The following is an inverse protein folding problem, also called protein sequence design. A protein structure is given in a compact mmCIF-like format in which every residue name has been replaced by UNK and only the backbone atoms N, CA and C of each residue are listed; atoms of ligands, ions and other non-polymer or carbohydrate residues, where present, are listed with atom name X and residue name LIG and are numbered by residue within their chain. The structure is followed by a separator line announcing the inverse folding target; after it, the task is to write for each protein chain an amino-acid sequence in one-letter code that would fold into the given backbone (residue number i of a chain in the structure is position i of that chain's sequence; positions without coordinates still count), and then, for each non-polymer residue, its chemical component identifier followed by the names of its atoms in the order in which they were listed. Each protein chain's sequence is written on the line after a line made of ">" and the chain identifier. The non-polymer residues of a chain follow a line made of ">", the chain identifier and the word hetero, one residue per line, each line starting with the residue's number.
data_IF_713581893553
#
_entry.id   IF_713581893553
#
_cell.length_a   1.000
_cell.length_b   1.000
_cell.length_c   1.000
_cell.angle_alpha   90.00
_cell.angle_beta   90.00
_cell.angle_gamma   90.00
#
_symmetry.space_group_name_H-M   'P 1'
#
loop_
_entity.id
_entity.type
_entity.pdbx_description
1 polymer ?
#
# COMPACT_ATOMS: atom_id res chain seq x y z
N UNK A 1 -1.50 56.05 -51.76
CA UNK A 1 -1.38 54.08 -51.26
C UNK A 1 -2.36 53.33 -51.16
N UNK A 2 -2.45 52.13 -51.80
CA UNK A 2 -3.84 51.55 -52.59
C UNK A 2 -4.31 50.64 -51.66
N UNK A 3 -5.71 50.73 -51.58
CA UNK A 3 -7.14 49.93 -50.95
C UNK A 3 -6.54 48.28 -51.17
N UNK A 4 -7.70 48.14 -50.26
CA UNK A 4 -9.00 48.32 -49.66
C UNK A 4 -9.61 46.68 -48.72
N UNK A 5 -9.88 46.54 -48.21
CA UNK A 5 -11.27 46.09 -47.52
C UNK A 5 -11.36 44.31 -48.54
N UNK A 6 -11.38 43.87 -47.51
CA UNK A 6 -13.17 42.61 -47.47
C UNK A 6 -12.83 41.85 -46.56
N UNK A 7 -13.89 41.38 -46.25
CA UNK A 7 -14.81 40.40 -45.15
C UNK A 7 -14.68 38.87 -45.03
N UNK A 8 -14.46 38.68 -43.71
CA UNK A 8 -15.50 37.25 -43.55
C UNK A 8 -15.73 35.85 -44.97
N UNK A 9 -15.39 35.04 -44.63
CA UNK A 9 -15.94 33.41 -44.58
C UNK A 9 -15.26 32.43 -44.09
N UNK A 10 -16.14 31.64 -43.08
CA UNK A 10 -16.04 30.79 -42.24
C UNK A 10 -16.27 29.56 -43.11
N UNK A 11 -15.31 28.79 -43.12
CA UNK A 11 -15.66 27.18 -43.64
C UNK A 11 -15.47 26.06 -43.07
N UNK A 12 -15.89 25.10 -42.36
CA UNK A 12 -15.97 24.13 -41.85
C UNK A 12 -15.63 22.72 -43.16
N UNK A 13 -14.40 21.98 -42.77
CA UNK A 13 -14.64 20.51 -43.18
C UNK A 13 -13.72 19.45 -42.89
N UNK A 14 -13.85 18.49 -42.75
CA UNK A 14 -13.39 16.94 -41.66
C UNK A 14 -13.09 16.52 -43.30
N UNK A 15 -11.64 15.94 -43.01
CA UNK A 15 -11.56 14.48 -43.53
C UNK A 15 -9.91 13.99 -43.54
N UNK A 16 -9.72 12.57 -42.86
CA UNK A 16 -8.89 11.89 -41.96
C UNK A 16 -8.27 11.49 -43.45
N UNK A 17 -6.84 11.67 -43.72
CA UNK A 17 -5.87 11.12 -44.60
C UNK A 17 -4.96 9.76 -43.54
N UNK A 18 -5.28 8.47 -44.07
CA UNK A 18 -4.30 7.37 -43.80
C UNK A 18 -3.22 7.42 -44.39
N UNK A 19 -1.97 6.57 -44.10
CA UNK A 19 -1.20 6.18 -44.60
C UNK A 19 -0.72 5.70 -46.05
N UNK A 20 0.89 5.76 -46.25
CA UNK A 20 1.39 5.14 -47.15
C UNK A 20 2.67 5.73 -48.22
N UNK A 21 3.88 5.50 -48.40
CA UNK A 21 4.90 4.85 -48.27
C UNK A 21 5.54 5.19 -49.55
N UNK A 22 6.62 4.68 -49.44
CA UNK A 22 8.11 4.56 -50.94
C UNK A 22 8.89 5.93 -50.05
N UNK A 23 9.85 5.79 -49.77
CA UNK A 23 11.27 5.04 -50.75
C UNK A 23 11.96 5.68 -51.52
N UNK A 24 13.45 6.13 -51.65
CA UNK A 24 14.70 5.67 -51.12
C UNK A 24 15.62 6.55 -50.80
N UNK A 25 16.56 6.58 -50.15
CA UNK A 25 18.41 6.66 -50.42
C UNK A 25 19.04 8.00 -50.21
N UNK A 26 19.42 8.03 -48.94
CA UNK A 26 20.81 8.72 -48.84
C UNK A 26 21.20 8.51 -47.21
N UNK A 27 22.60 8.04 -47.24
CA UNK A 27 23.01 7.53 -45.66
C UNK A 27 23.80 8.49 -45.49
N UNK A 28 23.52 8.76 -44.31
CA UNK A 28 24.12 8.83 -42.89
C UNK A 28 24.47 8.34 -41.27
N UNK A 29 25.06 8.23 -40.66
CA UNK A 29 24.26 7.38 -39.18
C UNK A 29 23.88 8.50 -38.40
N UNK A 30 22.68 8.37 -38.24
CA UNK A 30 21.80 8.31 -36.57
C UNK A 30 21.06 7.30 -36.52
N UNK A 31 21.04 6.33 -35.34
CA UNK A 31 20.49 5.57 -34.78
C UNK A 31 19.08 6.34 -34.07
N UNK A 32 18.67 6.68 -34.76
CA UNK A 32 17.44 7.70 -34.34
C UNK A 32 16.09 6.13 -33.71
N UNK A 33 16.68 6.56 -32.21
CA UNK A 33 15.25 5.07 -31.35
C UNK A 33 14.26 5.83 -32.31
N UNK A 34 12.95 4.69 -32.54
CA UNK A 34 11.66 5.00 -32.99
C UNK A 34 11.13 6.05 -31.53
N UNK A 35 10.30 6.91 -32.38
CA UNK A 35 9.85 7.97 -30.98
C UNK A 35 8.84 6.32 -30.31
N UNK A 36 8.74 7.19 -29.21
CA UNK A 36 8.71 6.16 -28.27
C UNK A 36 7.23 6.64 -28.58
N UNK A 37 6.57 5.76 -28.47
CA UNK A 37 4.35 5.55 -28.51
C UNK A 37 4.33 5.90 -27.75
N UNK A 38 3.10 6.71 -27.76
CA UNK A 38 2.22 7.46 -26.73
C UNK A 38 2.16 6.45 -25.70
N UNK A 39 2.44 6.49 -24.55
CA UNK A 39 3.51 5.88 -23.96
C UNK A 39 2.86 4.56 -23.50
N UNK A 40 3.67 3.45 -23.15
CA UNK A 40 3.42 2.29 -22.80
C UNK A 40 3.35 2.20 -21.29
N UNK A 41 2.40 1.65 -21.00
CA UNK A 41 1.73 1.47 -19.58
C UNK A 41 2.42 -0.31 -19.46
N UNK A 42 3.08 0.26 -18.11
CA UNK A 42 4.37 -1.01 -17.51
C UNK A 42 3.25 -1.22 -16.36
N UNK A 43 3.28 -2.59 -16.14
CA UNK A 43 3.27 -3.23 -14.68
C UNK A 43 4.36 -3.80 -14.31
N UNK A 44 4.42 -2.55 -12.95
CA UNK A 44 6.01 -3.05 -12.42
C UNK A 44 5.74 -4.39 -11.07
N UNK A 45 6.43 -5.11 -10.97
CA UNK A 45 6.47 -6.46 -10.26
C UNK A 45 7.06 -6.07 -9.32
N UNK A 46 7.40 -6.69 -8.01
CA UNK A 46 8.45 -6.33 -7.25
C UNK A 46 8.65 -7.73 -5.99
N UNK A 47 9.22 -8.00 -5.80
CA UNK A 47 9.76 -9.23 -5.03
C UNK A 47 10.84 -9.04 -3.81
N UNK A 48 10.97 -9.84 -2.88
CA UNK A 48 11.78 -9.78 -1.71
C UNK A 48 12.46 -10.74 -1.94
N UNK A 49 13.99 -10.76 -1.23
CA UNK A 49 14.75 -12.05 -1.07
C UNK A 49 15.27 -11.60 0.35
N UNK A 50 16.23 -13.05 0.82
CA UNK A 50 16.19 -12.89 2.40
C UNK A 50 17.62 -12.30 2.00
N UNK A 51 17.86 -12.44 3.54
CA UNK A 51 19.12 -11.55 4.10
C UNK A 51 20.53 -13.10 4.20
N UNK A 52 21.42 -12.48 4.59
CA UNK A 52 22.94 -14.20 4.51
C UNK A 52 22.09 -14.90 5.16
N UNK A 53 21.29 -14.77 6.67
CA UNK A 53 21.21 -15.51 7.28
C UNK A 53 19.71 -16.35 6.63
N UNK A 54 19.06 -16.24 5.75
CA UNK A 54 17.95 -16.61 4.71
C UNK A 54 16.58 -16.05 5.75
N UNK A 55 16.27 -14.87 6.03
CA UNK A 55 15.55 -13.79 6.32
C UNK A 55 14.88 -13.52 5.51
N UNK A 56 13.40 -14.09 5.72
CA UNK A 56 13.00 -13.33 3.81
C UNK A 56 12.51 -11.83 4.15
N UNK A 57 12.82 -10.78 2.92
CA UNK A 57 12.34 -9.76 2.90
C UNK A 57 13.76 -8.91 3.80
N UNK A 58 14.38 -9.54 4.45
CA UNK A 58 15.48 -8.71 4.83
C UNK A 58 16.54 -8.25 4.37
N UNK A 59 16.82 -9.01 2.93
CA UNK A 59 18.13 -9.15 2.11
C UNK A 59 17.46 -7.68 0.99
N UNK A 60 16.26 -7.48 0.64
CA UNK A 60 15.67 -6.29 -0.52
C UNK A 60 14.72 -6.32 -0.85
N UNK A 61 14.57 -5.56 -1.91
CA UNK A 61 13.57 -5.92 -2.87
C UNK A 61 13.74 -5.08 -3.81
N UNK A 62 13.55 -6.45 -5.26
CA UNK A 62 13.74 -6.26 -6.86
C UNK A 62 12.50 -5.82 -7.40
N UNK A 63 12.83 -4.81 -8.47
CA UNK A 63 11.62 -4.71 -9.41
C UNK A 63 12.06 -5.10 -10.94
N UNK A 64 11.10 -5.33 -11.67
CA UNK A 64 10.75 -5.43 -12.71
C UNK A 64 9.97 -5.27 -13.52
N UNK A 65 9.54 -4.33 -14.56
CA UNK A 65 8.56 -3.96 -15.44
C UNK A 65 7.67 -4.80 -16.95
N UNK A 66 6.38 -4.87 -17.01
CA UNK A 66 6.25 -6.01 -17.81
C UNK A 66 5.43 -4.91 -18.92
N UNK A 67 5.06 -5.61 -19.97
CA UNK A 67 3.79 -4.90 -20.55
C UNK A 67 2.43 -5.63 -20.25
N UNK A 68 1.48 -5.31 -20.96
CA UNK A 68 0.15 -6.18 -19.79
C UNK A 68 -0.11 -7.17 -21.16
N UNK A 69 0.70 -6.89 -22.10
CA UNK A 69 0.39 -8.37 -23.31
C UNK A 69 1.46 -9.25 -22.64
N UNK A 70 2.44 -9.03 -22.00
CA UNK A 70 3.60 -10.26 -20.93
C UNK A 70 2.87 -10.56 -19.75
N UNK A 71 2.37 -9.63 -19.47
CA UNK A 71 2.04 -10.49 -17.99
C UNK A 71 0.45 -10.99 -18.14
N UNK A 72 -0.19 -10.90 -19.44
CA UNK A 72 -1.02 -11.89 -19.72
C UNK A 72 -0.66 -13.16 -20.61
N UNK A 73 0.48 -13.36 -20.55
CA UNK A 73 1.17 -14.51 -21.57
C UNK A 73 1.88 -15.63 -20.75
N UNK A 74 1.18 -16.60 -20.11
CA UNK A 74 1.51 -17.78 -19.61
C UNK A 74 2.75 -18.75 -19.88
N UNK A 75 3.38 -18.20 -21.36
CA UNK A 75 4.83 -18.33 -21.74
C UNK A 75 5.75 -17.64 -20.93
N UNK A 76 5.39 -16.60 -20.98
CA UNK A 76 6.62 -15.16 -20.24
C UNK A 76 6.78 -15.65 -19.00
N UNK A 77 7.94 -15.58 -18.60
CA UNK A 77 8.55 -15.60 -17.39
C UNK A 77 9.39 -14.72 -16.30
N UNK A 78 9.58 -13.92 -15.62
CA UNK A 78 9.82 -13.06 -14.71
C UNK A 78 11.06 -13.82 -14.01
N UNK A 79 12.07 -13.54 -13.97
CA UNK A 79 12.92 -14.52 -12.56
C UNK A 79 13.68 -13.31 -12.25
N UNK A 80 12.74 -12.08 -11.05
CA UNK A 80 13.23 -11.78 -10.51
C UNK A 80 14.92 -11.95 -9.51
N UNK A 81 15.24 -13.12 -9.18
CA UNK A 81 16.12 -13.77 -8.37
C UNK A 81 17.02 -14.59 -9.00
N UNK A 82 17.18 -14.17 -10.45
CA UNK A 82 18.66 -14.41 -11.42
C UNK A 82 19.48 -14.27 -10.85
N UNK A 83 20.18 -15.76 -10.34
CA UNK A 83 22.00 -15.44 -10.02
C UNK A 83 22.57 -15.53 -10.82
N UNK A 84 24.07 -14.73 -11.69
CA UNK A 84 25.17 -15.23 -11.89
C UNK A 84 26.34 -14.89 -11.31
N UNK A 85 27.25 -16.05 -11.11
CA UNK A 85 28.26 -15.33 -10.28
C UNK A 85 27.99 -14.91 -8.82
N UNK A 86 27.12 -15.03 -8.45
CA UNK A 86 26.61 -14.76 -6.95
C UNK A 86 25.93 -13.21 -7.12
N UNK A 87 25.63 -12.57 -8.05
CA UNK A 87 24.85 -11.84 -8.30
C UNK A 87 23.87 -11.61 -8.83
N UNK A 88 22.55 -10.56 -8.55
CA UNK A 88 21.36 -10.40 -8.93
C UNK A 88 21.73 -10.03 -10.44
N UNK A 89 21.09 -11.01 -11.78
CA UNK A 89 21.46 -10.18 -13.05
C UNK A 89 20.07 -9.88 -13.69
N UNK A 90 19.11 -10.21 -12.75
CA UNK A 90 17.53 -9.63 -13.49
C UNK A 90 16.62 -8.61 -12.64
N UNK A 91 15.94 -7.61 -13.32
CA UNK A 91 15.26 -6.49 -12.38
C UNK A 91 16.26 -5.59 -11.91
N UNK A 92 15.92 -4.77 -11.14
CA UNK A 92 16.67 -3.34 -10.18
C UNK A 92 16.30 -3.16 -8.54
N UNK A 93 17.67 -3.05 -8.01
CA UNK A 93 17.24 -3.37 -6.67
C UNK A 93 17.01 -2.35 -6.18
N UNK A 94 15.65 -1.69 -5.70
CA UNK A 94 15.38 -0.91 -5.13
C UNK A 94 15.87 -0.38 -3.80
N UNK A 95 16.28 0.92 -3.54
CA UNK A 95 17.11 1.33 -2.45
C UNK A 95 16.03 0.69 -0.93
N UNK A 96 16.50 0.11 -0.04
CA UNK A 96 16.05 0.12 1.30
C UNK A 96 17.36 -1.14 1.84
N UNK A 97 17.06 -0.79 3.60
CA UNK A 97 18.16 -2.19 4.48
C UNK A 97 17.15 -3.27 4.79
N UNK A 98 16.15 -3.32 3.69
CA UNK A 98 14.68 -4.22 4.21
C UNK A 98 14.17 -4.43 2.64
N UNK A 99 12.68 -4.93 2.84
CA UNK A 99 11.75 -4.56 2.01
C UNK A 99 11.37 -3.19 1.75
N UNK A 100 11.72 -3.28 0.76
CA UNK A 100 11.18 -1.33 0.70
C UNK A 100 9.84 -1.41 0.65
N UNK A 101 9.55 -0.21 0.40
CA UNK A 101 8.17 0.68 0.85
C UNK A 101 7.36 1.37 -0.60
N UNK A 102 7.12 0.19 -1.55
CA UNK A 102 6.86 1.00 -2.36
C UNK A 102 5.36 1.32 -2.88
N UNK A 103 5.40 2.67 -3.85
CA UNK A 103 3.87 3.17 -4.60
C UNK A 103 4.16 3.23 -5.94
N UNK A 104 3.32 3.57 -7.04
CA UNK A 104 3.23 3.79 -8.50
C UNK A 104 2.70 4.97 -8.27
N UNK A 105 3.35 5.67 -9.78
CA UNK A 105 2.16 6.59 -10.33
C UNK A 105 0.92 5.63 -11.25
N UNK A 106 -0.56 6.47 -11.73
CA UNK A 106 -1.21 5.78 -11.92
C UNK A 106 -1.58 5.56 -13.43
N UNK A 107 -0.42 6.28 -13.85
CA UNK A 107 0.00 5.85 -15.51
C UNK A 107 1.38 5.09 -15.64
N UNK A 108 1.77 4.36 -14.46
CA UNK A 108 2.82 3.15 -14.32
C UNK A 108 4.35 3.89 -15.37
N UNK A 109 4.56 4.52 -14.93
CA UNK A 109 5.66 5.85 -15.62
C UNK A 109 6.39 5.71 -14.30
N UNK A 110 6.22 5.87 -12.96
CA UNK A 110 6.81 6.00 -11.74
C UNK A 110 6.69 5.34 -10.87
N UNK A 111 7.68 4.42 -10.10
CA UNK A 111 8.03 3.96 -8.87
C UNK A 111 8.22 5.01 -7.97
N UNK A 112 7.85 4.89 -6.74
CA UNK A 112 8.28 5.97 -6.08
C UNK A 112 8.77 4.84 -4.76
N UNK A 113 9.46 5.64 -3.57
CA UNK A 113 9.93 4.69 -2.25
C UNK A 113 10.36 5.54 -1.03
N UNK A 114 9.97 4.84 -0.38
CA UNK A 114 10.55 5.47 0.89
C UNK A 114 11.09 4.16 1.69
N UNK A 115 12.78 4.31 1.90
CA UNK A 115 13.81 3.44 2.61
C UNK A 115 13.29 3.52 3.94
N UNK A 116 12.89 2.09 4.36
CA UNK A 116 12.23 1.90 5.72
C UNK A 116 13.31 1.36 6.58
N UNK A 117 14.02 1.56 8.16
CA UNK A 117 14.57 1.18 8.42
C UNK A 117 16.65 1.48 8.12
N UNK A 118 17.53 1.56 9.03
CA UNK A 118 19.04 1.12 8.60
C UNK A 118 19.63 2.89 8.15
N UNK A 119 20.80 2.78 7.37
CA UNK A 119 21.45 4.27 7.60
C UNK A 119 20.75 5.14 6.75
N UNK A 120 20.15 4.87 5.72
CA UNK A 120 19.16 5.87 4.89
C UNK A 120 17.66 5.65 4.83
N UNK A 121 17.00 4.99 6.31
CA UNK A 121 16.01 4.92 6.50
C UNK A 121 15.24 6.18 6.51
N UNK A 122 14.05 6.60 6.01
CA UNK A 122 13.35 7.47 5.74
C UNK A 122 13.84 8.92 4.23
N UNK A 123 14.76 8.23 3.66
CA UNK A 123 14.86 9.28 2.57
C UNK A 123 14.10 8.30 1.22
N UNK A 124 13.47 9.31 0.68
CA UNK A 124 12.25 9.20 -0.41
C UNK A 124 13.29 9.13 -1.70
N UNK A 125 12.85 8.43 -2.57
CA UNK A 125 12.95 7.85 -3.97
C UNK A 125 12.03 7.69 -4.92
N UNK A 126 12.20 8.62 -5.80
CA UNK A 126 11.47 7.96 -7.09
C UNK A 126 12.03 7.59 -8.32
N UNK A 127 11.62 6.75 -9.26
CA UNK A 127 12.18 6.42 -10.17
C UNK A 127 11.58 6.05 -11.61
N UNK A 128 11.49 6.41 -12.73
CA UNK A 128 11.29 6.75 -13.69
C UNK A 128 11.51 5.11 -14.43
N UNK A 129 9.96 4.17 -14.84
CA UNK A 129 10.08 3.15 -15.76
C UNK A 129 9.96 3.34 -17.02
N UNK A 130 11.03 2.58 -17.33
CA UNK A 130 11.37 2.46 -18.92
C UNK A 130 10.90 0.99 -19.32
N UNK A 131 10.52 0.03 -18.65
CA UNK A 131 10.61 -1.59 -18.74
C UNK A 131 11.61 -2.10 -18.22
N UNK A 132 10.92 -3.70 -17.73
CA UNK A 132 12.03 -4.39 -17.74
C UNK A 132 12.84 -4.45 -16.40
N UNK A 133 14.28 -4.20 -16.27
CA UNK A 133 14.78 -3.97 -15.48
C UNK A 133 15.49 -2.45 -15.20
N UNK A 134 14.63 -1.56 -16.20
CA UNK A 134 15.60 -0.19 -16.31
C UNK A 134 14.49 0.71 -15.94
N UNK A 135 15.30 1.40 -14.92
CA UNK A 135 14.49 2.01 -13.75
C UNK A 135 15.81 3.13 -13.60
N UNK A 136 14.91 4.58 -13.53
CA UNK A 136 16.49 5.59 -13.56
C UNK A 136 15.78 6.33 -12.56
N UNK A 137 16.58 6.78 -12.14
CA UNK A 137 16.51 7.92 -10.31
C UNK A 137 15.80 9.18 -11.18
N UNK A 138 14.79 9.92 -10.91
CA UNK A 138 13.99 11.01 -11.10
C UNK A 138 13.93 12.44 -9.80
N UNK A 139 14.65 13.07 -10.05
CA UNK A 139 14.46 14.21 -9.17
C UNK A 139 15.68 14.19 -7.91
N UNK A 140 15.56 14.20 -6.97
CA UNK A 140 16.43 14.70 -5.75
C UNK A 140 16.04 13.99 -4.33
N UNK A 141 16.82 13.34 -4.01
CA UNK A 141 16.57 12.34 -3.10
C UNK A 141 15.80 13.35 -1.92
N UNK A 142 14.98 12.67 -1.54
CA UNK A 142 14.47 13.82 0.16
C UNK A 142 14.45 13.14 1.25
N UNK A 143 15.26 13.36 2.19
CA UNK A 143 15.40 12.84 3.42
C UNK A 143 14.60 13.37 4.45
N UNK A 144 13.67 12.70 4.51
CA UNK A 144 12.30 12.99 5.34
C UNK A 144 12.45 12.31 7.00
N UNK A 145 13.57 11.44 7.10
CA UNK A 145 14.14 11.28 8.45
C UNK A 145 14.62 12.34 9.99
N UNK A 146 14.72 13.43 9.50
CA UNK A 146 14.66 14.22 10.13
C UNK A 146 13.13 14.91 10.99
N UNK A 147 12.38 14.11 9.93
CA UNK A 147 11.24 14.87 10.63
C UNK A 147 10.43 13.36 11.20
N UNK A 148 10.44 12.57 10.09
CA UNK A 148 9.54 10.87 10.58
C UNK A 148 10.21 9.94 11.01
N UNK A 149 11.75 10.31 11.29
CA UNK A 149 12.50 9.16 11.79
C UNK A 149 12.68 7.93 10.75
N UNK A 150 13.44 6.71 11.10
CA UNK A 150 14.35 6.07 10.25
C UNK A 150 12.82 4.97 9.50
N UNK A 151 12.15 4.71 10.10
CA UNK A 151 11.48 3.88 10.33
C UNK A 151 9.56 4.45 10.08
N UNK A 152 9.73 5.31 8.86
CA UNK A 152 8.34 6.27 8.40
C UNK A 152 7.33 5.28 8.19
N UNK A 153 5.81 5.60 8.30
CA UNK A 153 4.85 4.73 7.10
C UNK A 153 4.72 5.96 6.26
N UNK A 154 4.31 5.27 4.81
CA UNK A 154 3.83 5.95 3.67
C UNK A 154 2.91 5.56 2.53
N UNK A 155 2.24 6.48 2.36
CA UNK A 155 1.66 5.98 0.40
C UNK A 155 1.68 7.05 -0.33
N UNK A 156 0.87 6.49 -1.34
CA UNK A 156 0.54 7.88 -2.72
C UNK A 156 -0.65 8.05 -2.17
N UNK A 157 -1.06 9.06 -1.05
CA UNK A 157 -2.59 9.52 -0.83
C UNK A 157 -3.94 10.04 -1.91
N UNK A 158 -3.14 10.54 -2.76
CA UNK A 158 -3.73 10.81 -4.36
C UNK A 158 -2.41 11.07 -5.39
N UNK A 159 -3.07 10.95 -6.86
CA UNK A 159 -1.65 11.39 -7.62
C UNK A 159 -1.13 12.28 -7.42
N UNK A 160 0.21 12.92 -8.01
CA UNK A 160 1.20 13.82 -7.20
C UNK A 160 1.18 13.93 -5.43
N UNK A 161 0.44 12.91 -4.86
CA UNK A 161 0.35 13.28 -3.12
C UNK A 161 1.23 12.38 -2.65
N UNK A 162 2.00 12.06 -2.10
CA UNK A 162 2.75 11.24 -1.12
C UNK A 162 2.18 11.96 0.60
N UNK A 163 2.32 10.93 1.54
CA UNK A 163 1.91 11.19 2.69
C UNK A 163 2.36 10.39 3.49
N UNK A 164 3.49 10.54 4.63
CA UNK A 164 4.15 10.03 5.47
C UNK A 164 4.04 9.97 7.02
N UNK A 165 3.72 9.10 7.65
CA UNK A 165 3.30 9.38 9.36
C UNK A 165 4.46 8.52 9.79
N UNK A 166 4.13 9.18 11.27
CA UNK A 166 5.35 8.24 12.36
C UNK A 166 4.30 8.55 13.89
N UNK A 167 4.19 7.38 14.15
CA UNK A 167 4.38 7.24 15.48
C UNK A 167 4.92 6.76 16.70
N UNK A 168 4.81 7.26 18.02
CA UNK A 168 6.01 6.69 18.93
C UNK A 168 4.73 6.82 20.07
N UNK A 169 4.52 5.61 21.07
CA UNK A 169 4.30 5.74 22.07
C UNK A 169 4.89 5.37 23.43
N UNK A 170 5.01 6.73 24.35
CA UNK A 170 5.72 6.41 25.66
C UNK A 170 4.90 6.13 26.59
N UNK A 171 5.18 5.37 27.75
CA UNK A 171 4.41 5.01 29.10
C UNK A 171 5.04 6.16 29.90
N UNK A 172 4.51 6.89 30.63
CA UNK A 172 4.69 7.53 31.80
C UNK A 172 3.69 6.88 32.92
N UNK A 173 4.72 6.77 34.17
CA UNK A 173 4.73 6.40 35.73
C UNK A 173 5.57 6.75 36.52
N UNK A 174 5.51 6.50 37.47
CA UNK A 174 6.38 7.24 38.85
C UNK A 174 6.23 5.58 39.69
N UNK A 175 7.18 5.89 40.79
CA UNK A 175 7.53 5.39 41.82
C UNK A 175 8.86 4.07 41.40
N UNK A 176 9.71 3.22 42.32
CA UNK A 176 10.41 2.84 41.46
C UNK A 176 10.00 1.57 41.92
N UNK A 177 10.51 0.54 41.22
CA UNK A 177 10.68 -1.35 41.56
C UNK A 177 10.28 -1.89 43.09
N UNK A 178 9.45 -2.16 43.58
CA UNK A 178 8.16 -2.99 42.72
C UNK A 178 7.30 -2.09 42.62
N UNK A 179 7.19 -0.90 42.81
CA UNK A 179 5.96 -0.31 43.35
C UNK A 179 5.08 0.54 42.39
N UNK A 180 5.45 0.50 41.01
CA UNK A 180 5.53 1.44 39.82
C UNK A 180 3.98 2.20 39.84
N UNK A 181 3.37 3.11 39.49
CA UNK A 181 2.30 3.56 39.17
C UNK A 181 1.99 4.46 38.12
N UNK A 182 0.91 3.66 37.49
CA UNK A 182 0.68 3.75 35.79
C UNK A 182 0.48 5.90 36.11
N UNK A 183 0.72 6.40 35.02
CA UNK A 183 0.02 7.81 34.72
C UNK A 183 -0.35 7.73 33.58
N UNK A 184 0.01 7.27 32.16
CA UNK A 184 -0.56 7.63 30.95
C UNK A 184 0.57 7.06 30.07
N UNK A 185 0.26 7.31 28.74
CA UNK A 185 0.67 6.38 27.57
C UNK A 185 0.86 7.47 26.49
N UNK A 186 1.15 8.52 26.61
CA UNK A 186 1.02 8.98 24.86
C UNK A 186 2.31 8.96 24.01
N UNK A 187 1.08 8.95 22.86
CA UNK A 187 1.89 8.64 21.55
C UNK A 187 2.21 9.96 20.62
N UNK A 188 3.23 10.34 20.23
CA UNK A 188 4.17 11.44 19.35
C UNK A 188 3.50 11.02 18.17
N UNK A 189 2.74 11.79 17.39
CA UNK A 189 2.60 11.62 15.76
C UNK A 189 3.14 12.53 15.07
N UNK A 190 3.98 12.54 13.88
CA UNK A 190 4.26 13.54 13.24
C UNK A 190 3.78 12.92 11.56
N UNK A 191 3.59 13.84 10.78
CA UNK A 191 3.28 13.95 9.32
C UNK A 191 3.74 14.87 8.27
N UNK A 192 3.92 14.47 7.11
CA UNK A 192 4.63 14.83 6.59
C UNK A 192 3.74 14.75 5.34
N UNK A 193 3.70 15.83 4.59
CA UNK A 193 3.48 15.74 2.95
C UNK A 193 4.22 15.60 1.93
N UNK A 194 4.32 15.47 0.75
CA UNK A 194 5.16 15.38 0.06
C UNK A 194 4.68 15.27 -1.39
N UNK A 195 4.88 16.10 -2.09
CA UNK A 195 5.12 16.56 -3.83
C UNK A 195 5.70 15.22 -4.66
N UNK A 196 5.06 14.36 -4.69
CA UNK A 196 5.53 13.65 -5.74
C UNK A 196 5.74 13.95 -7.51
N UNK A 197 5.38 15.07 -7.66
CA UNK A 197 5.96 15.91 -9.04
C UNK A 197 7.96 16.14 -9.11
N UNK A 198 7.76 17.04 -7.97
CA UNK A 198 8.83 17.84 -7.83
C UNK A 198 10.03 17.29 -6.31
N UNK A 199 9.57 16.02 -5.47
CA UNK A 199 9.88 15.30 -5.13
C UNK A 199 10.06 16.28 -3.44
N UNK A 200 9.02 16.86 -2.75
CA UNK A 200 9.77 18.14 -2.46
C UNK A 200 8.77 17.75 -1.00
N UNK A 201 8.99 17.92 0.50
CA UNK A 201 8.58 18.25 1.54
C UNK A 201 7.63 19.29 1.26
N UNK A 202 5.96 18.94 1.45
CA UNK A 202 4.73 20.57 1.13
C UNK A 202 4.38 21.32 2.64
N UNK A 203 4.19 19.89 3.56
CA UNK A 203 3.81 20.54 4.67
C UNK A 203 4.36 19.55 5.69
N UNK A 204 4.23 19.71 7.06
CA UNK A 204 4.87 18.76 8.65
C UNK A 204 3.88 19.37 9.61
N UNK A 205 3.55 18.71 10.47
CA UNK A 205 3.37 18.74 11.65
C UNK A 205 3.72 17.62 12.77
N UNK A 206 3.69 18.32 13.84
CA UNK A 206 3.80 16.74 14.96
C UNK A 206 2.47 17.35 16.12
N UNK A 207 2.37 16.10 16.59
CA UNK A 207 1.43 16.86 17.99
C UNK A 207 1.09 15.79 19.06
N UNK A 208 0.54 15.51 20.04
CA UNK A 208 -0.05 14.14 20.42
C UNK A 208 -0.67 13.90 20.33
N UNK A 209 -0.84 12.61 20.21
CA UNK A 209 -2.41 11.83 19.50
C UNK A 209 -3.26 12.17 20.25
N UNK A 210 -4.56 12.52 19.98
CA UNK A 210 -5.67 13.31 21.10
C UNK A 210 -6.73 12.65 21.43
N UNK A 211 -6.03 11.57 22.30
CA UNK A 211 -7.06 10.95 23.73
C UNK A 211 -7.63 11.75 24.57
N UNK A 212 -9.18 11.02 25.05
CA UNK A 212 -9.59 11.94 26.18
C UNK A 212 -8.73 11.00 27.25
N UNK A 213 -8.84 12.16 28.06
CA UNK A 213 -8.46 11.69 29.34
C UNK A 213 -9.25 10.71 29.98
N UNK A 214 -10.07 10.55 29.93
CA UNK A 214 -10.48 8.76 30.21
C UNK A 214 -9.65 7.69 29.54
N UNK A 215 -9.60 8.06 27.90
CA UNK A 215 -8.58 7.02 27.26
C UNK A 215 -7.33 6.79 28.05
N UNK A 216 -6.75 7.90 28.25
CA UNK A 216 -5.36 7.77 29.10
C UNK A 216 -4.94 6.80 30.00
N UNK A 217 -6.39 7.33 30.88
CA UNK A 217 -6.47 7.03 32.03
C UNK A 217 -6.63 5.64 32.02
N UNK A 218 -7.00 4.91 31.18
CA UNK A 218 -8.07 3.35 30.95
C UNK A 218 -6.85 2.42 30.15
N UNK A 219 -5.29 3.46 29.74
CA UNK A 219 -4.23 2.86 29.40
C UNK A 219 -4.56 2.70 27.80
N UNK A 220 -4.64 3.40 27.25
CA UNK A 220 -4.70 3.04 25.57
C UNK A 220 -3.27 4.11 25.05
N UNK A 221 -3.29 3.52 23.60
CA UNK A 221 -1.85 3.88 23.20
C UNK A 221 -2.03 3.40 21.74
N UNK A 222 -1.48 4.29 20.67
CA UNK A 222 -1.24 4.37 19.61
C UNK A 222 0.60 4.01 19.38
N UNK A 223 0.40 2.68 19.20
CA UNK A 223 2.19 2.70 18.55
C UNK A 223 2.63 2.52 17.37
N UNK A 224 1.57 2.73 16.35
CA UNK A 224 1.78 2.99 14.92
C UNK A 224 0.61 3.79 14.27
N UNK A 225 1.10 4.61 13.15
CA UNK A 225 -0.32 5.32 12.20
C UNK A 225 0.03 4.33 10.89
N UNK A 226 -0.65 4.10 9.72
CA UNK A 226 -0.46 3.36 8.69
C UNK A 226 -1.52 4.12 7.79
N UNK A 227 -1.31 3.92 6.51
CA UNK A 227 -2.27 4.42 5.05
C UNK A 227 -3.09 5.55 5.32
N UNK A 228 -2.14 6.64 5.16
CA UNK A 228 -3.21 8.06 5.29
C UNK A 228 -3.68 8.14 3.89
N UNK A 229 -4.73 8.62 3.84
CA UNK A 229 -5.80 8.74 2.58
C UNK A 229 -6.79 10.21 2.94
N UNK A 230 -6.18 10.45 1.61
CA UNK A 230 -7.30 12.02 1.71
C UNK A 230 -8.84 11.45 1.48
N UNK A 231 -10.11 11.86 1.76
CA UNK A 231 -11.23 12.18 1.19
C UNK A 231 -12.12 12.27 0.20
N UNK A 232 -12.51 11.81 -0.84
CA UNK A 232 -12.78 12.47 -2.44
C UNK A 232 -12.63 14.29 -2.24
N UNK A 233 -13.34 14.76 -1.27
CA UNK A 233 -13.06 16.11 -1.37
C UNK A 233 -11.48 16.70 -0.84
N UNK A 234 -10.41 15.83 -0.78
CA UNK A 234 -9.32 16.08 -0.53
C UNK A 234 -9.24 17.86 0.37
N UNK A 235 -10.03 17.61 1.55
CA UNK A 235 -9.99 18.66 2.91
C UNK A 235 -10.18 17.86 3.75
N UNK A 236 -9.90 16.57 4.35
CA UNK A 236 -9.29 15.78 5.12
C UNK A 236 -8.28 14.32 5.20
N UNK A 237 -7.98 14.19 5.91
CA UNK A 237 -6.88 13.23 5.99
C UNK A 237 -7.23 12.05 7.10
N UNK A 238 -7.10 10.80 6.36
CA UNK A 238 -7.56 9.61 7.38
C UNK A 238 -6.45 8.81 7.39
N UNK A 239 -6.34 8.25 8.77
CA UNK A 239 -4.92 7.51 9.09
C UNK A 239 -5.18 6.15 9.83
N UNK A 240 -4.92 5.13 9.70
CA UNK A 240 -5.45 4.33 10.40
C UNK A 240 -4.42 3.88 11.28
N UNK A 241 -5.22 3.43 12.62
CA UNK A 241 -4.21 3.40 14.43
C UNK A 241 -3.68 2.11 14.44
N UNK A 242 -2.69 1.69 15.09
CA UNK A 242 -2.56 0.50 15.86
C UNK A 242 -2.90 0.81 17.23
N UNK A 243 -3.76 0.74 17.66
CA UNK A 243 -4.52 0.79 19.29
C UNK A 243 -3.97 -0.39 20.00
N UNK A 244 -3.55 0.12 21.46
CA UNK A 244 -3.14 -1.03 21.98
C UNK A 244 -3.66 -0.65 23.47
N UNK A 245 -4.26 -1.71 24.40
CA UNK A 245 -4.42 -1.10 25.80
C UNK A 245 -3.50 -1.96 26.86
N UNK A 246 -3.74 -1.32 27.74
CA UNK A 246 -2.69 -2.29 28.73
C UNK A 246 -3.63 -1.91 30.08
N UNK A 247 -3.77 -3.09 31.14
CA UNK A 247 -4.43 -2.67 32.59
C UNK A 247 -3.89 -1.95 33.38
N UNK A 248 -3.97 -1.08 34.02
CA UNK A 248 -3.06 0.16 34.57
C UNK A 248 -3.56 -0.12 36.11
N UNK A 249 -4.44 -1.20 36.43
CA UNK A 249 -4.59 -1.81 37.83
C UNK A 249 -3.73 -2.75 38.58
N UNK A 250 -3.36 -3.51 37.79
CA UNK A 250 -2.81 -4.16 37.67
C UNK A 250 -1.15 -4.58 37.83
N UNK A 251 0.07 -4.70 39.08
CA UNK A 251 0.82 -5.30 38.53
C UNK A 251 2.12 -4.92 37.84
N UNK A 252 2.87 -4.31 37.78
CA UNK A 252 3.38 -4.31 35.92
C UNK A 252 4.63 -4.99 36.34
N UNK A 253 5.06 -5.95 34.88
CA UNK A 253 6.28 -6.80 35.35
C UNK A 253 7.54 -6.01 35.07
N UNK A 254 8.44 -6.20 35.45
CA UNK A 254 9.71 -4.88 35.02
C UNK A 254 10.75 -5.89 34.54
N UNK A 255 11.06 -5.62 32.69
CA UNK A 255 11.86 -5.77 32.05
C UNK A 255 13.30 -5.64 32.22
N UNK A 256 13.87 -7.01 32.87
CA UNK A 256 15.15 -7.09 33.27
C UNK A 256 16.27 -6.54 32.90
N UNK A 257 16.39 -6.39 31.77
CA UNK A 257 17.21 -4.94 30.93
C UNK A 257 17.39 -4.08 30.55
N UNK A 258 16.20 -2.71 31.11
CA UNK A 258 15.87 -1.93 30.70
C UNK A 258 15.74 -1.24 32.23
N UNK A 259 14.78 -1.80 33.24
CA UNK A 259 14.05 -1.72 34.32
C UNK A 259 12.65 -0.99 33.92
N UNK A 260 12.45 -1.40 32.73
CA UNK A 260 11.11 -0.10 32.19
C UNK A 260 10.09 -1.35 32.79
N UNK A 261 9.07 -0.90 33.64
CA UNK A 261 7.51 -1.66 34.19
C UNK A 261 6.89 -1.81 32.73
N UNK A 262 6.44 -2.86 32.42
CA UNK A 262 4.72 -3.32 31.56
C UNK A 262 4.02 -3.78 32.25
N UNK A 263 2.87 -2.79 32.03
CA UNK A 263 1.76 -3.34 32.04
C UNK A 263 1.15 -4.42 31.73
N UNK A 264 0.13 -5.65 31.97
CA UNK A 264 -0.75 -5.96 31.19
C UNK A 264 -1.20 -5.90 29.95
N UNK A 265 -1.65 -6.55 29.02
CA UNK A 265 -2.31 -6.60 28.21
C UNK A 265 -3.89 -6.21 28.31
N UNK A 266 -4.17 -5.50 27.71
CA UNK A 266 -5.72 -5.79 28.21
C UNK A 266 -7.03 -5.47 26.62
N UNK A 267 -6.00 -5.76 25.61
CA UNK A 267 -6.93 -5.45 24.48
C UNK A 267 -7.70 -5.99 23.63
N UNK A 268 -8.93 -6.99 24.76
CA UNK A 268 -9.97 -7.40 24.77
C UNK A 268 -10.83 -5.73 25.54
N UNK A 269 -10.59 -4.95 26.25
CA UNK A 269 -11.23 -4.41 26.22
C UNK A 269 -11.33 -2.61 25.41
N UNK A 270 -10.60 -2.92 24.45
CA UNK A 270 -10.62 -1.78 23.62
C UNK A 270 -12.03 -1.57 22.94
N UNK A 271 -12.50 -0.08 22.50
CA UNK A 271 -13.97 0.53 22.62
C UNK A 271 -14.35 0.50 21.30
N UNK A 272 -13.39 0.16 20.77
CA UNK A 272 -13.70 0.11 18.80
C UNK A 272 -12.23 0.23 18.26
N UNK A 273 -12.58 0.58 16.73
CA UNK A 273 -11.84 0.53 15.93
C UNK A 273 -11.53 2.36 15.68
N UNK A 274 -10.17 2.62 15.70
CA UNK A 274 -10.15 4.21 16.11
C UNK A 274 -9.27 4.46 14.61
N UNK A 275 -9.57 5.76 13.95
CA UNK A 275 -9.04 6.33 13.11
C UNK A 275 -8.28 7.70 13.21
N UNK A 276 -7.15 8.13 13.06
CA UNK A 276 -6.95 9.63 13.44
C UNK A 276 -7.42 10.64 11.68
N UNK A 277 -7.93 11.80 12.87
CA UNK A 277 -8.29 12.67 11.25
C UNK A 277 -7.78 14.05 11.66
N UNK A 278 -7.26 14.36 10.56
CA UNK A 278 -6.79 16.14 10.46
C UNK A 278 -7.56 16.78 9.42
N UNK A 279 -7.38 18.12 9.36
CA UNK A 279 -7.31 18.20 8.32
C UNK A 279 -6.41 18.85 7.06
N UNK A 280 -7.06 18.51 5.47
CA UNK A 280 -5.70 18.98 4.62
C UNK A 280 -6.16 20.15 3.61
N UNK A 281 -4.70 21.04 3.29
CA UNK A 281 -3.67 20.31 3.17
C UNK A 281 -3.25 21.04 4.51
N UNK A 282 -3.94 21.59 5.38
CA UNK A 282 -3.07 22.47 6.94
C UNK A 282 -2.61 21.35 7.99
N UNK A 283 -3.03 20.61 8.19
CA UNK A 283 -2.72 19.26 9.00
C UNK A 283 -2.99 19.77 10.51
N UNK A 284 -4.00 20.47 10.33
CA UNK A 284 -4.52 20.82 11.69
C UNK A 284 -6.07 20.16 11.90
N UNK A 285 -6.39 20.55 13.66
CA UNK A 285 -7.63 20.00 14.20
C UNK A 285 -7.32 18.28 13.87
N UNK A 286 -6.37 18.00 14.62
CA UNK A 286 -6.31 16.65 15.19
C UNK A 286 -7.48 15.87 16.23
N UNK A 287 -8.19 15.15 15.49
CA UNK A 287 -8.91 14.27 15.82
C UNK A 287 -9.27 12.83 16.11
N UNK A 288 -10.09 11.92 16.69
CA UNK A 288 -10.60 10.75 16.61
C UNK A 288 -11.28 10.53 16.13
N UNK A 289 -11.52 9.71 15.29
CA UNK A 289 -13.17 8.85 15.21
C UNK A 289 -13.27 7.56 15.20
N UNK A 290 -14.01 6.63 15.96
CA UNK A 290 -14.12 5.61 16.40
C UNK A 290 -15.77 4.75 15.94
N UNK A 291 -15.32 3.86 15.49
CA UNK A 291 -16.13 2.60 15.07
C UNK A 291 -16.44 1.51 16.03
N UNK A 292 -17.78 1.33 16.35
CA UNK A 292 -18.07 -0.03 17.21
C UNK A 292 -18.75 -1.24 16.59
N UNK A 293 -18.28 -1.14 15.13
CA UNK A 293 -19.03 -2.21 14.62
C UNK A 293 -17.75 -3.07 14.61
N UNK A 294 -16.58 -3.16 14.81
CA UNK A 294 -15.05 -4.22 15.21
C UNK A 294 -14.14 -3.08 16.50
N UNK A 295 -13.29 -4.21 16.97
CA UNK A 295 -12.89 -3.68 17.59
C UNK A 295 -11.20 -3.95 17.28
N UNK A 296 -10.97 -4.25 15.77
CA UNK A 296 -9.43 -4.77 15.28
C UNK A 296 -9.06 -3.52 14.72
N UNK A 297 -7.25 -3.77 15.21
CA UNK A 297 -6.80 -2.11 14.17
C UNK A 297 -7.37 -2.19 12.61
N UNK A 298 -7.26 -1.09 12.16
CA UNK A 298 -7.42 -0.90 10.90
C UNK A 298 -5.93 -0.12 10.34
N UNK A 299 -4.68 0.04 10.79
CA UNK A 299 -3.46 0.07 10.30
C UNK A 299 -3.12 -0.60 9.48
N UNK A 300 -2.27 -0.72 8.26
CA UNK A 300 -1.64 -1.43 7.43
C UNK A 300 0.04 -1.10 7.49
N UNK A 301 0.30 -2.32 7.92
CA UNK A 301 1.99 -2.38 8.28
C UNK A 301 2.67 -2.14 6.66
N UNK A 302 2.42 -3.03 5.57
CA UNK A 302 2.85 -3.05 3.91
C UNK A 302 1.76 -2.78 3.21
N UNK A 303 0.72 -3.34 3.33
CA UNK A 303 -0.45 -3.23 2.07
C UNK A 303 -1.55 -1.98 2.69
N UNK A 304 -1.92 -1.57 1.44
CA UNK A 304 -3.51 -0.24 2.12
C UNK A 304 -4.36 -0.94 2.62
N UNK A 305 -4.88 -0.29 3.60
CA UNK A 305 -5.88 -1.03 4.66
C UNK A 305 -7.05 0.03 4.01
N UNK A 306 -7.14 0.79 3.54
CA UNK A 306 -8.40 2.15 3.09
C UNK A 306 -8.17 2.19 1.86
N UNK A 307 -9.77 2.59 1.10
CA UNK A 307 -9.53 3.60 -0.23
C UNK A 307 -10.63 4.52 -0.37
N UNK A 308 -10.74 5.19 -0.91
CA UNK A 308 -11.84 6.02 -1.32
C UNK A 308 -13.02 5.45 -2.43
N UNK A 309 -13.68 5.00 -1.93
CA UNK A 309 -14.70 4.56 -3.65
C UNK A 309 -15.01 5.07 -4.43
N UNK A 310 -15.79 4.51 -5.33
CA UNK A 310 -16.03 5.64 -6.81
C UNK A 310 -17.27 6.34 -6.08
N UNK A 311 -18.32 6.07 -5.04
CA UNK A 311 -19.11 6.87 -4.95
C UNK A 311 -18.51 7.87 -3.63
N UNK A 312 -17.19 8.03 -3.29
CA UNK A 312 -17.01 9.09 -2.45
C UNK A 312 -16.52 8.48 -0.78
N UNK A 313 -17.21 7.55 -0.84
CA UNK A 313 -16.89 6.83 0.76
C UNK A 313 -15.67 6.37 0.67
N UNK A 314 -14.99 6.37 2.34
CA UNK A 314 -13.96 5.28 2.39
C UNK A 314 -14.25 4.51 2.98
N UNK A 315 -13.75 2.91 2.21
CA UNK A 315 -14.30 1.85 2.84
C UNK A 315 -12.83 1.41 3.57
N UNK A 316 -12.54 1.01 4.86
CA UNK A 316 -11.47 0.23 5.54
C UNK A 316 -11.49 -0.79 6.60
N UNK A 317 -10.54 -1.12 5.44
CA UNK A 317 -10.61 -2.87 6.00
C UNK A 317 -9.47 -2.77 7.89
N UNK A 318 -10.19 -4.07 8.71
CA UNK A 318 -9.52 -4.10 9.67
C UNK A 318 -8.22 -5.17 9.38
N UNK A 319 -7.84 -5.09 8.18
CA UNK A 319 -6.37 -5.54 8.05
C UNK A 319 -5.33 -5.72 8.87
N UNK A 320 -4.62 -6.25 9.03
CA UNK A 320 -4.17 -7.35 8.63
C UNK A 320 -4.78 -8.93 9.11
N UNK A 321 -5.51 -8.38 10.54
CA UNK A 321 -5.77 -9.10 10.88
C UNK A 321 -6.65 -9.73 11.70
N UNK A 322 -8.21 -8.96 10.48
CA UNK A 322 -9.56 -9.17 10.83
C UNK A 322 -10.51 -9.26 9.36
N UNK A 323 -11.85 -9.84 9.69
CA UNK A 323 -12.29 -10.05 8.06
C UNK A 323 -13.44 -8.83 7.78
N UNK A 324 -13.28 -7.45 8.44
CA UNK A 324 -14.20 -6.70 8.59
C UNK A 324 -13.51 -5.36 7.67
N UNK A 325 -14.70 -4.41 7.06
CA UNK A 325 -14.32 -3.96 5.93
C UNK A 325 -15.75 -2.48 6.97
N UNK A 326 -15.31 -1.65 7.32
CA UNK A 326 -16.25 -0.51 7.89
C UNK A 326 -16.27 0.60 6.85
N UNK A 327 -16.97 1.85 6.66
CA UNK A 327 -17.22 2.78 6.17
C UNK A 327 -17.09 3.76 6.49
N UNK A 328 -16.03 4.88 6.23
CA UNK A 328 -16.46 6.77 6.83
C UNK A 328 -17.21 7.23 5.38
N UNK A 329 -18.52 7.67 6.09
CA UNK A 329 -19.34 8.41 5.22
C UNK A 329 -18.46 9.64 4.82
N UNK A 330 -18.88 9.90 2.79
CA UNK A 330 -18.32 10.81 2.49
C UNK A 330 -18.96 12.16 3.25
N UNK A 331 -20.26 12.04 3.55
CA UNK A 331 -21.11 13.36 4.27
C UNK A 331 -20.51 14.03 5.64
N UNK A 332 -20.43 13.24 6.03
CA UNK A 332 -19.90 13.70 7.68
C UNK A 332 -18.49 13.24 7.85
N UNK A 333 -17.53 12.31 6.94
CA UNK A 333 -16.49 12.63 7.49
C UNK A 333 -16.62 11.56 9.13
N UNK A 334 -17.51 10.44 9.19
CA UNK A 334 -17.30 10.00 10.37
C UNK A 334 -17.99 8.78 10.19
N UNK A 335 -17.68 7.38 11.05
CA UNK A 335 -17.74 6.24 10.74
C UNK A 335 -19.43 5.92 10.39
N UNK A 336 -19.59 5.00 8.97
CA UNK A 336 -21.47 4.77 9.30
C UNK A 336 -21.52 3.72 10.02
N UNK A 337 -22.50 3.82 11.37
CA UNK A 337 -22.83 2.88 12.09
C UNK A 337 -23.44 1.90 11.38
N UNK A 338 -24.31 1.94 10.19
CA UNK A 338 -25.03 1.06 9.75
C UNK A 338 -24.39 0.12 8.33
N UNK A 339 -23.23 0.39 8.23
CA UNK A 339 -22.43 0.05 7.06
C UNK A 339 -21.30 -1.32 7.52
N UNK A 340 -21.47 -2.33 7.65
CA UNK A 340 -20.37 -3.36 7.86
C UNK A 340 -20.40 -4.55 6.63
N UNK A 341 -19.53 -4.46 6.28
CA UNK A 341 -18.99 -5.62 5.29
C UNK A 341 -18.10 -6.72 6.49
N UNK A 342 -18.44 -7.95 6.49
CA UNK A 342 -17.75 -8.81 7.21
C UNK A 342 -17.45 -9.83 6.29
N UNK A 343 -16.18 -10.62 5.93
CA UNK A 343 -15.71 -11.60 5.01
C UNK A 343 -16.36 -13.08 5.02
N UNK A 344 -16.27 -13.64 6.50
CA UNK A 344 -16.50 -14.86 6.89
C UNK A 344 -18.03 -14.94 6.45
N UNK A 345 -18.89 -13.85 6.78
CA UNK A 345 -20.30 -14.09 6.55
C UNK A 345 -20.67 -14.06 5.15
N UNK A 346 -19.77 -13.38 4.25
CA UNK A 346 -19.98 -12.89 2.76
C UNK A 346 -19.53 -14.33 2.48
N UNK A 347 -18.31 -15.29 2.65
CA UNK A 347 -17.64 -16.31 2.00
C UNK A 347 -18.71 -17.56 3.00
N UNK A 348 -19.52 -17.57 3.70
CA UNK A 348 -19.82 -18.51 4.68
C UNK A 348 -18.86 -19.30 5.17
N UNK A 349 -18.09 -18.73 5.64
CA UNK A 349 -16.50 -19.39 6.42
C UNK A 349 -16.34 -18.46 7.58
N UNK A 350 -15.41 -19.38 8.62
CA UNK A 350 -14.91 -18.77 9.79
C UNK A 350 -13.71 -18.66 10.25
N UNK A 351 -13.29 -17.21 10.64
CA UNK A 351 -11.75 -17.19 10.63
C UNK A 351 -10.99 -16.52 9.78
N UNK A 352 -11.62 -16.25 8.77
CA UNK A 352 -10.76 -15.42 7.20
C UNK A 352 -10.19 -13.93 7.94
N UNK A 353 -9.10 -13.77 7.92
CA UNK A 353 -8.54 -12.58 7.82
C UNK A 353 -7.84 -11.92 6.55
N UNK A 354 -8.12 -10.42 6.57
CA UNK A 354 -7.97 -9.71 5.14
C UNK A 354 -6.47 -9.42 5.19
N UNK A 355 -5.34 -9.93 4.08
CA UNK A 355 -4.28 -10.11 4.67
C UNK A 355 -3.88 -8.36 3.42
N UNK A 356 -4.64 -8.52 2.36
CA UNK A 356 -4.48 -7.24 1.54
C UNK A 356 -6.00 -7.19 0.70
N UNK A 357 -5.89 -5.71 0.59
CA UNK A 357 -7.49 -6.14 -0.70
C UNK A 357 -6.96 -4.68 -1.10
N UNK A 358 -7.92 -4.21 -1.93
CA UNK A 358 -7.95 -3.26 -3.17
C UNK A 358 -9.72 -2.99 -3.66
N UNK A 359 -9.68 -1.78 -3.12
CA UNK A 359 -11.02 -1.07 -3.89
C UNK A 359 -10.80 -1.24 -5.46
N UNK A 360 -11.72 -1.56 -6.57
CA UNK A 360 -11.74 -1.79 -7.79
C UNK A 360 -12.25 -0.38 -7.76
N UNK A 361 -13.53 -0.76 -8.18
CA UNK A 361 -14.82 0.28 -8.94
C UNK A 361 -16.32 -0.16 -8.29
N UNK A 362 -17.31 0.96 -8.26
CA UNK A 362 -18.64 0.28 -8.28
C UNK A 362 -18.89 -0.54 -7.25
N UNK A 363 -18.33 -0.29 -5.77
CA UNK A 363 -18.62 -1.24 -4.67
C UNK A 363 -17.63 -2.66 -4.84
N UNK A 364 -16.80 -3.01 -6.05
CA UNK A 364 -16.01 -4.16 -6.06
C UNK A 364 -14.75 -3.98 -5.69
N UNK A 365 -14.28 -4.94 -4.38
CA UNK A 365 -13.07 -5.12 -4.36
C UNK A 365 -12.01 -6.60 -4.75
N UNK A 366 -10.60 -6.52 -4.50
CA UNK A 366 -10.17 -7.74 -4.33
C UNK A 366 -9.74 -7.87 -3.40
N UNK A 367 -10.07 -9.50 -2.70
CA UNK A 367 -9.37 -9.59 -1.51
C UNK A 367 -8.43 -10.45 -1.14
N UNK A 368 -7.22 -10.71 -0.74
CA UNK A 368 -6.20 -11.42 -0.86
C UNK A 368 -6.34 -12.10 1.12
N UNK A 369 -6.73 -13.16 1.49
CA UNK A 369 -7.34 -13.79 3.08
C UNK A 369 -6.82 -15.11 3.16
N UNK A 370 -6.24 -15.16 4.85
CA UNK A 370 -6.44 -16.75 4.68
C UNK A 370 -7.22 -17.16 5.97
N UNK A 371 -7.49 -18.43 6.12
CA UNK A 371 -8.36 -18.83 7.02
C UNK A 371 -7.72 -19.33 8.28
N UNK A 372 -8.06 -19.01 9.23
CA UNK A 372 -7.28 -19.54 11.09
C UNK A 372 -7.30 -21.49 10.79
N UNK A 373 -6.45 -21.74 11.42
CA UNK A 373 -5.99 -23.01 11.37
C UNK A 373 -6.18 -23.96 9.76
N UNK A 374 -6.57 -22.89 8.84
CA UNK A 374 -6.39 -23.86 7.61
C UNK A 374 -4.89 -23.31 6.73
N UNK A 375 -4.33 -24.26 5.86
CA UNK A 375 -3.03 -24.42 5.13
C UNK A 375 -3.75 -23.19 3.82
N UNK A 376 -2.73 -21.90 3.51
CA UNK A 376 -2.85 -21.46 2.06
C UNK A 376 -3.29 -20.44 2.29
N UNK A 377 -3.41 -19.52 1.05
CA UNK A 377 -3.78 -18.61 0.93
C UNK A 377 -4.89 -17.96 -0.20
N UNK A 378 -5.91 -17.73 0.00
CA UNK A 378 -6.95 -17.30 -1.22
C UNK A 378 -7.22 -16.08 -1.50
N UNK A 379 -8.13 -15.44 -2.30
CA UNK A 379 -8.42 -14.51 -3.47
C UNK A 379 -10.24 -14.74 -3.36
N UNK A 380 -10.70 -13.44 -3.13
CA UNK A 380 -12.02 -12.96 -3.24
C UNK A 380 -11.98 -11.88 -4.08
N UNK A 381 -13.41 -11.93 -5.20
CA UNK A 381 -13.89 -10.59 -5.17
C UNK A 381 -14.99 -10.31 -4.26
N UNK A 382 -14.82 -8.94 -4.07
CA UNK A 382 -16.26 -8.82 -2.65
C UNK A 382 -17.25 -7.43 -3.82
N UNK A 383 -18.22 -7.40 -3.30
CA UNK A 383 -19.05 -6.58 -3.29
C UNK A 383 -19.48 -5.92 -2.11
N UNK A 384 -18.93 -4.31 -1.79
CA UNK A 384 -19.45 -3.74 -1.13
C UNK A 384 -21.13 -3.51 -0.71
N UNK A 385 -21.21 -2.86 -1.83
CA UNK A 385 -22.90 -2.52 -1.99
C UNK A 385 -23.79 -3.87 -1.32
N UNK A 386 -23.75 -4.84 -1.79
CA UNK A 386 -24.29 -6.05 -1.89
C UNK A 386 -24.03 -6.99 -0.77
N UNK A 387 -22.83 -6.53 0.02
CA UNK A 387 -22.34 -7.19 1.26
C UNK A 387 -21.41 -8.82 0.69
N UNK A 388 -21.57 -9.18 -0.43
CA UNK A 388 -21.18 -10.47 -0.83
C UNK A 388 -20.33 -10.80 -1.08
N UNK A 389 -19.21 -11.90 -1.30
CA UNK A 389 -18.08 -12.65 -1.65
C UNK A 389 -17.98 -13.54 -2.47
N UNK A 390 -16.79 -13.60 -3.39
CA UNK A 390 -16.84 -14.89 -4.26
C UNK A 390 -15.67 -15.34 -4.34
N UNK A 391 -14.94 -16.73 -3.65
CA UNK A 391 -13.91 -17.26 -3.66
C UNK A 391 -13.46 -17.50 -5.04
N UNK A 392 -12.61 -16.93 -5.64
CA UNK A 392 -11.53 -17.30 -7.01
C UNK A 392 -10.66 -18.21 -6.52
N UNK A 393 -10.61 -19.56 -7.29
CA UNK A 393 -9.71 -20.48 -7.19
C UNK A 393 -8.26 -20.00 -7.95
N UNK A 394 -7.47 -20.53 -7.58
CA UNK A 394 -5.81 -20.22 -8.00
C UNK A 394 -5.38 -22.16 -7.68
N UNK A 395 -4.35 -22.08 -8.50
CA UNK A 395 -4.00 -23.51 -8.19
C UNK A 395 -2.65 -23.42 -7.48
N UNK A 396 -2.31 -22.74 -6.65
CA UNK A 396 -1.09 -22.32 -4.91
C UNK A 396 -2.45 -22.20 -4.00
N UNK A 397 -3.39 -21.91 -4.35
CA UNK A 397 -4.40 -21.68 -2.84
C UNK A 397 -4.34 -22.24 -1.42
N UNK A 398 -3.70 -23.74 -1.58
CA UNK A 398 -3.59 -24.55 -0.82
C UNK A 398 -2.16 -25.04 0.05
N UNK A 399 -1.55 -24.13 -0.89
CA UNK A 399 0.35 -24.28 -0.07
C UNK A 399 0.69 -23.37 0.89
N UNK A 400 0.70 -24.45 2.12
CA UNK A 400 0.82 -23.82 3.15
C UNK A 400 1.93 -22.27 3.42
N UNK A 401 2.96 -22.23 2.78
CA UNK A 401 4.01 -20.84 2.42
C UNK A 401 3.22 -19.64 1.65
N UNK A 402 1.86 -19.72 0.92
CA UNK A 402 1.23 -18.90 0.55
C UNK A 402 0.63 -18.16 1.43
N UNK A 403 0.32 -18.18 2.90
CA UNK A 403 -0.53 -17.67 4.01
C UNK A 403 0.82 -16.71 4.62
N UNK A 404 2.03 -16.73 4.53
CA UNK A 404 3.03 -16.21 4.79
C UNK A 404 3.40 -14.70 3.98
N UNK A 405 3.27 -15.51 2.36
CA UNK A 405 3.86 -14.03 1.67
C UNK A 405 2.45 -13.31 1.51
N UNK A 406 1.19 -13.71 0.96
CA UNK A 406 0.22 -12.96 1.70
C UNK A 406 0.32 -11.89 2.86
N UNK A 407 0.86 -12.29 3.82
CA UNK A 407 1.45 -11.11 5.37
C UNK A 407 2.26 -10.26 4.87
N UNK A 408 2.98 -10.50 3.59
CA UNK A 408 3.85 -9.41 3.03
C UNK A 408 3.27 -8.72 2.05
N UNK A 409 2.46 -9.10 1.19
CA UNK A 409 1.76 -8.54 0.09
C UNK A 409 1.61 -7.18 -0.06
N UNK A 410 1.86 -6.14 -0.82
CA UNK A 410 2.36 -4.72 -0.82
C UNK A 410 1.13 -3.59 -1.63
N UNK A 411 1.05 -4.44 -2.60
CA UNK A 411 0.15 -3.75 -3.88
C UNK A 411 -0.67 -5.14 -4.81
N UNK A 412 -2.08 -4.47 -4.77
CA UNK A 412 -2.75 -4.97 -6.13
C UNK A 412 -2.49 -4.26 -7.44
N UNK A 413 -1.83 -4.82 -8.33
CA UNK A 413 -2.03 -4.04 -9.66
C UNK A 413 -3.79 -4.00 -10.10
N UNK A 414 -3.92 -2.65 -11.13
CA UNK A 414 -4.91 -2.92 -11.56
C UNK A 414 -5.06 -1.74 -12.77
N UNK A 415 -5.42 -2.27 -14.50
CA UNK A 415 -5.78 -1.96 -15.20
C UNK A 415 -6.79 -2.19 -16.42
N UNK A 416 -7.34 -1.24 -16.10
CA UNK A 416 -9.06 -1.20 -17.01
C UNK A 416 -9.71 -2.15 -16.18
N UNK A 417 -10.22 -3.06 -16.46
CA UNK A 417 -11.02 -4.21 -15.56
C UNK A 417 -10.16 -5.19 -15.20
N UNK A 418 -8.88 -5.50 -15.29
CA UNK A 418 -7.82 -6.65 -15.17
C UNK A 418 -7.19 -6.11 -13.83
N UNK A 419 -7.07 -6.49 -12.69
CA UNK A 419 -6.59 -6.74 -11.60
C UNK A 419 -5.01 -8.22 -11.60
N UNK A 420 -3.92 -7.84 -10.93
CA UNK A 420 -3.29 -8.27 -11.32
C UNK A 420 -2.47 -8.90 -10.16
N UNK A 421 -2.52 -10.18 -9.91
CA UNK A 421 -1.97 -10.63 -8.39
C UNK A 421 -0.53 -11.32 -8.29
N UNK A 422 0.66 -11.06 -8.66
CA UNK A 422 1.56 -12.10 -8.42
C UNK A 422 1.59 -12.85 -7.27
N UNK A 423 1.30 -14.15 -7.66
CA UNK A 423 1.24 -14.93 -6.23
C UNK A 423 2.09 -15.92 -6.52
N UNK A 424 2.91 -15.85 -5.34
CA UNK A 424 3.97 -17.20 -5.20
C UNK A 424 4.21 -17.54 -3.98
N UNK A 425 4.01 -18.84 -3.91
CA UNK A 425 4.29 -19.65 -2.19
C UNK A 425 5.93 -19.35 -1.72
N UNK A 426 6.43 -19.15 -0.65
CA UNK A 426 7.60 -18.59 -0.18
C UNK A 426 8.52 -19.87 -1.11
N UNK A 427 10.06 -19.51 -1.55
CA UNK A 427 10.35 -20.12 -2.37
C UNK A 427 9.96 -21.32 -3.63
N UNK A 428 9.26 -20.79 -3.81
CA UNK A 428 8.33 -21.76 -4.62
C UNK A 428 7.63 -20.90 -6.25
N UNK A 429 7.95 -20.92 -7.64
CA UNK A 429 6.85 -20.68 -8.50
C UNK A 429 5.60 -20.74 -8.35
N UNK A 430 5.24 -19.40 -8.83
CA UNK A 430 4.01 -18.94 -8.97
C UNK A 430 4.05 -18.47 -10.53
N UNK A 431 2.93 -17.79 -10.39
CA UNK A 431 1.84 -16.96 -11.66
C UNK A 431 1.18 -15.42 -10.82
N UNK A 432 1.46 -14.43 -12.05
CA UNK A 432 0.43 -13.27 -12.15
C UNK A 432 -0.75 -13.74 -12.81
N UNK A 433 -2.21 -13.92 -11.26
CA UNK A 433 -3.19 -14.13 -11.79
C UNK A 433 -3.78 -12.96 -11.84
N UNK A 434 -4.75 -13.08 -13.13
CA UNK A 434 -5.40 -11.63 -13.66
C UNK A 434 -6.82 -11.84 -13.10
N UNK A 435 -7.49 -11.44 -12.50
CA UNK A 435 -8.81 -11.25 -12.15
C UNK A 435 -9.49 -10.25 -13.84
N UNK A 436 -10.44 -10.32 -13.65
CA UNK A 436 -11.42 -9.40 -14.70
C UNK A 436 -12.64 -8.89 -13.75
N UNK A 437 -12.98 -8.24 -13.34
CA UNK A 437 -13.86 -7.70 -12.08
C UNK A 437 -14.70 -7.74 -12.67
N UNK A 438 -15.17 -7.90 -13.62
CA UNK A 438 -16.47 -7.62 -13.91
C UNK A 438 -17.16 -9.14 -14.59
N UNK A 439 -16.54 -9.58 -15.65
CA UNK A 439 -16.49 -11.24 -15.60
C UNK A 439 -16.31 -12.17 -14.34
N UNK A 440 -15.49 -11.85 -13.80
CA UNK A 440 -15.23 -12.13 -12.89
C UNK A 440 -14.23 -13.56 -12.84
N UNK A 441 -13.83 -13.46 -13.66
CA UNK A 441 -12.92 -14.64 -14.52
C UNK A 441 -11.46 -14.59 -13.89
N UNK A 442 -10.60 -15.62 -13.55
CA UNK A 442 -9.33 -15.28 -13.03
C UNK A 442 -8.34 -16.62 -14.45
N UNK A 443 -7.22 -15.69 -14.62
CA UNK A 443 -6.37 -17.00 -15.34
C UNK A 443 -5.10 -16.50 -15.05
N UNK A 444 -4.43 -17.49 -15.35
CA UNK A 444 -2.89 -17.26 -15.39
C UNK A 444 -2.70 -16.60 -16.42
N UNK A 445 -1.44 -15.77 -16.05
CA UNK A 445 -0.84 -15.12 -16.92
C UNK A 445 0.84 -15.24 -16.59
N UNK A 446 2.23 -14.69 -16.91
CA UNK A 446 3.17 -14.95 -17.07
C UNK A 446 3.93 -15.85 -15.48
N UNK A 447 4.65 -16.68 -16.06
CA UNK A 447 5.07 -17.67 -14.94
C UNK A 447 6.43 -16.59 -13.82
N UNK A 448 6.19 -16.54 -12.66
CA UNK A 448 6.59 -16.15 -12.04
C UNK A 448 7.70 -17.09 -11.21
N UNK A 449 9.00 -16.94 -11.40
CA UNK A 449 10.36 -17.90 -10.75
C UNK A 449 10.82 -17.62 -9.40
N UNK A 450 10.61 -18.47 -8.61
CA UNK A 450 10.77 -18.56 -7.38
C UNK A 450 12.28 -18.81 -6.79
N UNK A 451 12.59 -18.11 -6.05
CA UNK A 451 14.26 -18.99 -5.57
C UNK A 451 13.88 -18.72 -3.65
N UNK A 452 14.99 -19.63 -2.89
CA UNK A 452 15.45 -20.04 -1.63
C UNK A 452 14.97 -18.65 -0.95
N UNK A 453 13.99 -18.45 -0.29
CA UNK A 453 13.54 -17.42 0.80
C UNK A 453 12.74 -16.75 0.12
N UNK A 454 12.79 -16.28 -1.17
CA UNK A 454 12.32 -15.28 -1.76
C UNK A 454 10.90 -15.40 -2.34
N UNK A 455 9.93 -13.98 -2.47
CA UNK A 455 8.91 -14.16 -3.23
C UNK A 455 8.14 -12.80 -3.69
N UNK A 456 7.61 -12.90 -4.53
CA UNK A 456 7.02 -11.82 -5.26
C UNK A 456 5.68 -10.87 -4.10
N UNK A 457 5.94 -9.85 -3.93
CA UNK A 457 5.12 -8.65 -3.14
C UNK A 457 3.90 -8.14 -3.19
N UNK A 458 4.06 -8.49 -5.23
CA UNK A 458 3.00 -7.06 -5.75
C UNK A 458 3.16 -6.85 -7.07
N UNK A 459 2.28 -6.37 -7.47
CA UNK A 459 2.09 -5.85 -8.96
C UNK A 459 1.67 -3.98 -9.09
N UNK A 460 1.81 -3.15 -9.76
CA UNK A 460 1.47 -1.81 -9.26
C UNK A 460 1.41 -1.26 -10.81
#
# INVERSE_FOLDING_TARGET
>A
MKKNLFKIVLFSAVTALTLGSCSDDDKNDSVTNPPVAESTRWVSLTGSFPDAEGTAGNGGTRAYAITLENAANPNYEVDLFKMDGGKYTVGFALKSSRTARVQASEDGKFLYNIQYTGTEGGVFNKYKVSGEGKYEEDGFELNTATILGTSPRWVKAAEGIGVGVFANAVASYEGTAPNFVYKNRDSEIKIATIDLNNTAITNTVAFNFPWTDEERAAGYSVGRVDVPVLNATKDRLFIGCNVSKVDPSKTPTINADTGIPSWPNDAAKIDGTKTLVVDFPSLRNPRVITSTLTKTNNHGYRTMTQYVGTDGNIYQATATSGPDIIRISKTNNSYDPNYHFNLNTALNVTGASIKAWRYIKDGVGVVLYTITGTNGGYVALINLNDKTAEKLTTDVETDAALSTTLGQFQNIGIVGDNVYLPLTPQSKDGNIYIVNWKTKAIKKGAKLKGASGSFYLGAY
#
